data_IF_528127582622
#
_entry.id   IF_528127582622
#
_cell.length_a   1.000
_cell.length_b   1.000
_cell.length_c   1.000
_cell.angle_alpha   90.00
_cell.angle_beta   90.00
_cell.angle_gamma   90.00
#
_symmetry.space_group_name_H-M   'P 1'
#
loop_
_entity.id
_entity.type
_entity.pdbx_description
1 polymer ?
#
# COMPACT_ATOMS: atom_id res chain seq x y z
N UNK A 1 10.85 22.36 -3.44
CA UNK A 1 10.06 21.84 -2.18
C UNK A 1 9.15 20.21 -2.21
N UNK A 2 10.61 19.20 -1.77
CA UNK A 2 10.02 17.66 -1.78
C UNK A 2 8.65 17.90 -0.98
N UNK A 3 7.35 17.87 -1.49
CA UNK A 3 6.25 17.68 -0.78
C UNK A 3 5.80 16.20 -0.16
N UNK A 4 6.78 15.60 0.69
CA UNK A 4 5.82 14.34 1.26
C UNK A 4 4.54 14.51 1.36
N UNK A 5 3.86 13.46 0.78
CA UNK A 5 2.73 13.41 0.57
C UNK A 5 1.96 12.46 1.61
N UNK A 6 2.03 12.52 2.96
CA UNK A 6 1.04 11.70 3.75
C UNK A 6 -0.04 11.94 4.05
N UNK A 7 -0.74 10.58 3.57
CA UNK A 7 -2.27 10.57 4.05
C UNK A 7 -2.53 11.21 4.99
N UNK A 8 -4.18 11.75 5.23
CA UNK A 8 -4.56 12.34 6.37
C UNK A 8 -4.67 11.27 7.15
N UNK A 9 -4.48 12.01 8.64
CA UNK A 9 -4.80 11.17 9.94
C UNK A 9 -5.97 10.27 10.27
N UNK A 10 -6.16 8.74 9.98
CA UNK A 10 -7.11 8.01 10.00
C UNK A 10 -7.20 7.28 8.74
N UNK A 11 -6.61 8.08 7.48
CA UNK A 11 -6.73 7.31 5.80
C UNK A 11 -6.54 6.22 6.02
N UNK A 12 -7.02 4.98 5.16
CA UNK A 12 -6.47 3.66 4.65
C UNK A 12 -5.63 3.87 3.52
N UNK A 13 -4.94 3.39 2.94
CA UNK A 13 -4.12 3.46 1.89
C UNK A 13 -5.38 2.28 0.86
N UNK A 14 -6.29 1.89 1.13
CA UNK A 14 -7.11 1.60 0.17
C UNK A 14 -8.16 2.63 -0.65
N UNK A 15 -8.41 3.69 -0.73
CA UNK A 15 -8.70 4.80 -1.17
C UNK A 15 -7.72 4.53 -2.28
N UNK A 16 -5.79 4.64 -2.27
CA UNK A 16 -5.11 5.10 -3.54
C UNK A 16 -4.72 3.53 -4.30
N UNK A 17 -4.93 2.17 -3.05
CA UNK A 17 -4.64 0.86 -3.49
C UNK A 17 -5.97 0.56 -4.67
N UNK A 18 -6.96 1.23 -4.34
CA UNK A 18 -8.06 1.35 -5.84
C UNK A 18 -8.02 2.02 -6.68
N UNK A 19 -7.61 3.39 -6.54
CA UNK A 19 -6.77 4.01 -7.40
C UNK A 19 -5.94 3.79 -8.73
N UNK A 20 -4.77 3.04 -8.12
CA UNK A 20 -3.96 2.40 -8.72
C UNK A 20 -4.03 1.10 -9.36
N UNK A 21 -5.02 0.44 -8.58
CA UNK A 21 -5.28 -1.04 -9.08
C UNK A 21 -6.25 -0.22 -10.69
N UNK A 22 -7.20 0.06 -10.45
CA UNK A 22 -8.01 1.17 -11.78
C UNK A 22 -7.34 1.75 -12.55
N UNK A 23 -6.13 2.23 -12.51
CA UNK A 23 -5.22 2.60 -13.78
C UNK A 23 -4.50 1.79 -14.08
N UNK A 24 -4.20 1.02 -13.30
CA UNK A 24 -3.05 -0.45 -13.45
C UNK A 24 -1.99 0.56 -14.16
N UNK A 25 -1.71 0.99 -12.67
CA UNK A 25 0.25 1.47 -13.04
C UNK A 25 0.89 0.68 -12.16
N UNK A 26 1.99 0.72 -12.62
CA UNK A 26 3.24 0.12 -11.33
C UNK A 26 3.50 0.95 -10.42
N UNK A 27 3.33 -0.03 -9.33
CA UNK A 27 3.34 0.79 -8.06
C UNK A 27 4.58 0.10 -7.67
N UNK A 28 5.03 0.52 -6.61
CA UNK A 28 6.20 0.16 -5.42
C UNK A 28 5.51 0.54 -3.91
N UNK A 29 5.64 -0.69 -3.44
CA UNK A 29 5.00 -0.79 -2.03
C UNK A 29 5.99 -1.43 -1.01
N UNK A 30 6.21 -0.37 0.11
CA UNK A 30 6.66 -0.63 1.44
C UNK A 30 5.62 -1.33 2.11
N UNK A 31 6.24 -2.33 3.25
CA UNK A 31 5.26 -3.30 3.89
C UNK A 31 5.65 -3.91 4.95
N UNK A 32 5.27 -4.07 6.02
CA UNK A 32 5.27 -5.49 7.24
C UNK A 32 5.50 -6.46 7.05
N UNK A 33 6.36 -7.32 7.13
CA UNK A 33 6.54 -9.02 7.01
C UNK A 33 7.98 -9.30 7.34
N UNK A 34 8.01 -9.85 8.74
CA UNK A 34 9.29 -9.83 9.98
C UNK A 34 9.83 -9.00 9.52
N UNK A 35 10.05 -7.44 9.16
CA UNK A 35 10.93 -6.74 8.72
C UNK A 35 10.28 -5.50 7.05
N UNK A 36 10.90 -4.70 7.35
CA UNK A 36 10.48 -3.61 5.97
C UNK A 36 10.74 -4.68 4.63
N UNK A 37 9.79 -4.97 4.41
CA UNK A 37 9.69 -5.51 3.04
C UNK A 37 9.53 -4.61 1.99
N UNK A 38 9.82 -5.13 0.43
CA UNK A 38 9.98 -3.69 -1.30
C UNK A 38 9.15 -4.99 -1.70
N UNK A 39 7.91 -4.68 -2.54
CA UNK A 39 7.07 -5.04 -3.66
C UNK A 39 6.98 -4.16 -4.70
N UNK A 40 7.48 -4.77 -5.92
CA UNK A 40 6.99 -3.65 -6.84
C UNK A 40 6.37 -4.07 -8.10
N UNK A 41 5.52 -3.54 -8.75
CA UNK A 41 4.46 -4.59 -10.00
C UNK A 41 3.30 -3.64 -9.91
N UNK A 42 2.20 -4.74 -10.77
CA UNK A 42 1.15 -3.98 -10.95
C UNK A 42 0.22 -4.76 -9.55
N UNK A 43 -1.09 -3.91 -9.45
CA UNK A 43 -1.83 -4.77 -8.08
C UNK A 43 -2.71 -5.63 -9.81
N UNK A 44 -2.66 -6.81 -9.12
CA UNK A 44 -3.34 -7.45 -9.89
C UNK A 44 -5.22 -7.63 -9.62
N UNK A 45 -5.41 -7.26 -8.14
CA UNK A 45 -6.93 -7.86 -7.57
C UNK A 45 -6.38 -6.91 -6.38
N UNK A 46 -7.68 -6.54 -5.74
CA UNK A 46 -8.20 -5.92 -4.19
C UNK A 46 -8.98 -6.82 -3.91
N UNK A 47 -9.00 -7.36 -2.52
CA UNK A 47 -10.13 -8.28 -1.84
C UNK A 47 -10.08 -8.16 -0.29
N UNK A 48 -11.55 -8.33 -0.06
CA UNK A 48 -11.39 -8.25 1.39
C UNK A 48 -11.41 -9.75 1.68
N UNK A 49 -10.53 -10.04 3.35
CA UNK A 49 -10.43 -11.28 3.85
C UNK A 49 -10.57 -11.13 5.39
N UNK A 50 -11.54 -11.96 5.95
CA UNK A 50 -11.38 -12.01 7.69
C UNK A 50 -11.46 -10.41 8.02
N UNK A 51 -12.96 -9.47 7.55
CA UNK A 51 -13.03 -8.25 7.68
C UNK A 51 -11.52 -7.15 7.53
N UNK A 52 -10.85 -7.82 6.87
CA UNK A 52 -9.26 -6.73 6.18
C UNK A 52 -9.31 -6.55 5.15
N UNK A 53 -9.07 -5.76 4.07
CA UNK A 53 -8.76 -5.69 2.65
C UNK A 53 -6.91 -6.33 2.54
N UNK A 54 -6.76 -6.58 1.65
CA UNK A 54 -5.67 -7.11 0.92
C UNK A 54 -5.70 -6.65 -0.73
N UNK A 55 -4.19 -7.03 -0.91
CA UNK A 55 -4.12 -6.66 -2.54
C UNK A 55 -3.14 -8.06 -2.86
N UNK A 56 -3.21 -8.53 -3.92
CA UNK A 56 -2.62 -9.33 -4.56
C UNK A 56 -1.88 -8.25 -6.09
N UNK A 57 -0.26 -8.78 -5.71
CA UNK A 57 0.54 -8.33 -6.99
C UNK A 57 0.32 -8.71 -7.99
N UNK A 58 0.44 -8.68 -9.29
CA UNK A 58 1.05 -9.13 -10.65
C UNK A 58 1.77 -10.80 -10.32
N UNK A 59 3.05 -10.58 -9.34
CA UNK A 59 3.99 -11.69 -9.17
C UNK A 59 3.49 -12.17 -8.21
N UNK A 60 1.86 -12.64 -7.54
CA UNK A 60 1.41 -13.63 -6.57
C UNK A 60 1.49 -13.00 -5.27
N UNK A 61 1.74 -11.86 -5.16
CA UNK A 61 2.44 -11.97 -3.31
C UNK A 61 1.08 -11.52 -3.14
N UNK A 62 0.72 -11.57 -1.90
CA UNK A 62 -0.44 -11.09 -1.69
C UNK A 62 0.07 -10.14 -0.24
N UNK A 63 -0.78 -9.03 -0.01
CA UNK A 63 -0.23 -7.74 1.03
C UNK A 63 -1.46 -7.31 1.67
N UNK A 64 -1.31 -7.18 3.15
CA UNK A 64 -2.66 -6.97 3.80
C UNK A 64 -2.54 -5.35 3.62
N UNK A 65 -3.63 -4.92 3.80
CA UNK A 65 -3.25 -3.30 3.35
C UNK A 65 -2.84 -2.33 4.38
N UNK A 66 -3.64 -2.72 5.74
CA UNK A 66 -3.05 -2.28 7.06
C UNK A 66 -1.82 -2.81 7.32
N UNK A 67 -0.77 -3.24 6.66
CA UNK A 67 0.45 -3.74 6.82
C UNK A 67 1.25 -2.83 5.73
N UNK A 68 0.75 -2.02 5.09
CA UNK A 68 1.62 -0.89 4.17
C UNK A 68 2.29 0.25 4.96
N UNK A 69 3.71 0.66 4.51
CA UNK A 69 4.39 1.61 5.36
C UNK A 69 4.30 2.79 4.33
N UNK A 70 4.31 2.29 3.26
CA UNK A 70 3.98 3.23 1.90
C UNK A 70 3.72 2.84 0.53
N UNK A 71 3.28 3.44 -0.12
CA UNK A 71 2.68 3.12 -1.81
C UNK A 71 3.23 4.04 -2.54
N UNK A 72 4.35 4.31 -3.80
CA UNK A 72 4.89 5.20 -4.78
C UNK A 72 5.90 6.09 -3.79
N UNK A 73 5.83 6.29 -2.90
CA UNK A 73 7.05 7.02 -1.68
C UNK A 73 5.79 7.62 -0.70
N UNK A 74 4.19 7.73 -0.89
CA UNK A 74 3.48 7.79 0.23
C UNK A 74 3.14 7.23 0.96
N UNK A 75 3.55 7.71 2.37
CA UNK A 75 3.83 7.25 3.61
C UNK A 75 2.45 7.51 4.59
N UNK A 76 1.83 6.26 5.60
CA UNK A 76 1.22 6.06 6.46
C UNK A 76 1.43 7.41 7.29
N UNK A 77 0.55 8.43 7.65
CA UNK A 77 0.51 9.47 8.95
C UNK A 77 0.39 8.66 10.00
N UNK A 78 0.25 7.24 10.18
CA UNK A 78 0.55 6.44 11.29
C UNK A 78 2.64 5.91 11.51
N UNK A 79 3.30 6.23 10.43
CA UNK A 79 4.38 6.20 9.92
C UNK A 79 5.25 7.02 10.57
N UNK A 80 4.85 7.22 12.10
CA UNK A 80 6.09 8.23 12.70
C UNK A 80 6.76 7.63 13.00
N UNK A 81 8.34 7.45 12.41
CA UNK A 81 9.55 7.01 12.29
C UNK A 81 9.87 8.16 13.26
N UNK A 82 10.20 7.44 15.08
CA UNK A 82 10.85 8.16 15.79
C UNK A 82 12.12 8.12 15.60
#
# INVERSE_FOLDING_TARGET
MDKRETLPPGESFYALVMELYNEKKKVGILYENSGVTRANGFIESVFEQDGKHWLKMDDQTVIAIENLYAINGKFSSDYSEC
#
